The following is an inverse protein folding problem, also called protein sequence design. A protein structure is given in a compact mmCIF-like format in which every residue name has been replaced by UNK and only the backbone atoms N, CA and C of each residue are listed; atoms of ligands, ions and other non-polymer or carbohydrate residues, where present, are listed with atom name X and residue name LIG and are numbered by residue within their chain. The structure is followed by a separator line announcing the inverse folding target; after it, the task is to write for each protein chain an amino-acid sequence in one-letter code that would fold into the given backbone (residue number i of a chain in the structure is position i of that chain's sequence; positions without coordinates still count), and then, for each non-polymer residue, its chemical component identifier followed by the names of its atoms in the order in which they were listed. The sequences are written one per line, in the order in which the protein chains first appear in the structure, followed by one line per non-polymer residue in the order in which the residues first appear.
data_IF_267614109839
#
_entry.id   IF_267614109839
#
_cell.length_a   1.000
_cell.length_b   1.000
_cell.length_c   1.000
_cell.angle_alpha   90.00
_cell.angle_beta   90.00
_cell.angle_gamma   90.00
#
_symmetry.space_group_name_H-M   'P 1'
#
loop_
_entity.id
_entity.type
_entity.pdbx_description
1 polymer ?
#
# COMPACT_ATOMS: atom_id res chain seq x y z
N UNK A 1 31.04 12.05 0.08
CA UNK A 1 32.49 11.52 0.74
C UNK A 1 32.25 10.18 0.28
N UNK A 2 31.08 9.19 0.64
CA UNK A 2 31.36 7.95 0.15
C UNK A 2 31.42 7.47 -1.19
N UNK A 3 31.25 8.20 -2.16
CA UNK A 3 31.24 7.46 -3.63
C UNK A 3 32.92 7.65 -3.93
N UNK A 4 32.95 6.08 -4.95
CA UNK A 4 34.12 6.56 -5.13
C UNK A 4 33.88 6.48 -7.18
N UNK A 5 35.27 6.86 -7.50
CA UNK A 5 35.42 7.62 -9.05
C UNK A 5 34.68 6.02 -10.10
N UNK A 6 33.55 6.46 -11.10
CA UNK A 6 33.36 5.53 -11.89
C UNK A 6 32.38 4.23 -11.08
N UNK A 7 32.08 4.76 -9.95
CA UNK A 7 31.23 3.42 -8.89
C UNK A 7 29.97 3.49 -9.72
N UNK A 8 29.44 1.75 -9.37
CA UNK A 8 27.97 1.54 -9.92
C UNK A 8 27.10 0.95 -8.40
N UNK A 9 25.84 2.03 -8.85
CA UNK A 9 25.23 1.84 -7.59
C UNK A 9 23.70 1.41 -7.71
N UNK A 10 23.22 0.11 -7.50
CA UNK A 10 22.28 0.27 -7.56
C UNK A 10 21.11 0.04 -6.45
N UNK A 11 20.28 0.93 -6.64
CA UNK A 11 19.66 1.75 -5.04
C UNK A 11 18.05 2.06 -5.77
N UNK A 12 16.68 2.09 -5.07
CA UNK A 12 16.06 2.94 -5.57
C UNK A 12 15.76 4.38 -5.94
N UNK A 13 16.13 4.67 -6.63
CA UNK A 13 16.64 6.16 -7.26
C UNK A 13 15.11 7.33 -7.50
N UNK A 14 14.35 7.49 -6.43
CA UNK A 14 13.34 8.60 -6.44
C UNK A 14 14.06 9.72 -6.92
N UNK A 15 13.44 10.26 -8.16
CA UNK A 15 13.94 11.96 -8.36
C UNK A 15 12.98 12.52 -7.98
N UNK A 16 11.93 12.27 -7.74
CA UNK A 16 11.04 13.85 -6.87
C UNK A 16 11.70 13.55 -5.24
N UNK A 17 12.41 12.90 -4.28
CA UNK A 17 12.83 12.87 -3.09
C UNK A 17 14.55 13.37 -3.30
N UNK A 18 15.09 12.70 -4.59
CA UNK A 18 16.56 12.81 -4.71
C UNK A 18 17.01 14.51 -4.30
N UNK A 19 17.68 14.54 -3.54
CA UNK A 19 18.30 16.42 -2.99
C UNK A 19 19.50 16.24 -3.82
N UNK A 20 19.49 18.07 -4.93
CA UNK A 20 20.04 18.17 -5.92
C UNK A 20 21.64 17.87 -5.47
N UNK A 21 22.34 18.07 -4.40
CA UNK A 21 23.60 17.49 -3.68
C UNK A 21 23.72 16.34 -3.78
N UNK A 22 22.72 15.59 -3.69
CA UNK A 22 23.48 13.77 -4.25
C UNK A 22 23.66 13.75 -5.81
N UNK A 23 22.94 14.37 -6.15
CA UNK A 23 23.04 14.18 -7.93
C UNK A 23 24.21 14.95 -8.51
N UNK A 24 24.49 16.12 -7.71
CA UNK A 24 26.33 16.85 -8.14
C UNK A 24 26.89 15.66 -8.12
N UNK A 25 27.25 15.45 -6.46
CA UNK A 25 28.17 14.32 -6.30
C UNK A 25 28.22 12.82 -7.39
N UNK A 26 27.26 12.43 -7.55
CA UNK A 26 27.29 11.59 -8.50
C UNK A 26 27.84 11.49 -9.60
N UNK A 27 27.40 12.92 -10.24
CA UNK A 27 28.47 13.15 -11.92
C UNK A 27 29.34 13.55 -11.62
N UNK A 28 30.23 14.29 -10.13
CA UNK A 28 31.24 14.72 -10.10
C UNK A 28 32.29 13.43 -10.06
N UNK A 29 31.57 12.19 -9.35
CA UNK A 29 32.35 10.60 -9.42
C UNK A 29 32.38 9.86 -10.47
N UNK A 30 31.37 10.51 -11.77
CA UNK A 30 30.99 10.01 -13.07
C UNK A 30 30.70 7.64 -12.24
N UNK A 31 29.53 8.58 -11.04
CA UNK A 31 28.35 7.47 -10.98
C UNK A 31 27.50 6.98 -11.77
N UNK A 32 27.74 5.47 -11.93
CA UNK A 32 26.29 4.51 -12.91
C UNK A 32 25.52 4.69 -12.19
N UNK A 33 23.91 4.66 -11.86
CA UNK A 33 23.24 5.09 -11.26
C UNK A 33 21.97 4.30 -12.15
N UNK A 34 21.71 2.29 -11.25
CA UNK A 34 20.71 1.98 -11.43
C UNK A 34 19.71 1.93 -10.28
N UNK A 35 18.67 2.08 -11.26
CA UNK A 35 16.97 2.30 -10.96
C UNK A 35 16.27 1.21 -10.27
N UNK A 36 16.50 0.33 -8.79
CA UNK A 36 16.16 -1.25 -9.47
C UNK A 36 14.71 -1.06 -9.84
N UNK A 37 14.03 0.19 -8.88
CA UNK A 37 12.12 0.07 -9.07
C UNK A 37 12.46 0.31 -10.92
N UNK A 38 12.64 0.54 -11.72
CA UNK A 38 12.68 0.84 -13.00
C UNK A 38 12.39 -0.52 -13.69
N UNK A 39 13.63 -1.91 -13.40
CA UNK A 39 13.88 -2.66 -13.85
C UNK A 39 12.39 -3.61 -14.32
N UNK A 40 12.45 -4.02 -15.43
CA UNK A 40 11.23 -4.77 -15.98
C UNK A 40 11.89 -6.20 -16.04
N UNK A 41 10.87 -6.94 -16.36
CA UNK A 41 10.84 -8.40 -16.93
C UNK A 41 10.70 -8.46 -17.76
N UNK A 42 10.62 -10.09 -18.70
CA UNK A 42 10.60 -10.13 -20.27
C UNK A 42 8.90 -9.91 -20.81
N UNK A 43 7.96 -9.73 -19.25
CA UNK A 43 6.48 -9.56 -19.81
C UNK A 43 6.01 -7.46 -19.08
N UNK A 44 7.25 -6.95 -18.98
CA UNK A 44 6.97 -6.04 -18.95
C UNK A 44 6.63 -5.24 -17.80
N UNK A 45 6.38 -6.04 -16.84
CA UNK A 45 6.13 -5.67 -15.18
C UNK A 45 7.47 -5.42 -14.72
N UNK A 46 7.53 -4.61 -13.26
CA UNK A 46 8.19 -4.15 -12.66
C UNK A 46 8.26 -5.37 -11.31
N UNK A 47 9.44 -6.17 -11.42
CA UNK A 47 8.90 -7.44 -10.40
C UNK A 47 9.63 -7.09 -8.62
N UNK A 48 10.28 -5.83 -8.56
CA UNK A 48 10.65 -4.92 -7.29
C UNK A 48 9.72 -4.40 -6.97
N UNK A 49 9.10 -3.46 -7.65
CA UNK A 49 7.86 -3.04 -7.03
C UNK A 49 6.54 -4.20 -7.20
N UNK A 50 6.69 -4.61 -7.73
CA UNK A 50 5.34 -5.88 -8.00
C UNK A 50 5.29 -6.59 -6.18
N UNK A 51 6.71 -7.18 -5.66
CA UNK A 51 6.91 -7.66 -5.10
C UNK A 51 6.64 -7.57 -3.48
N UNK A 52 7.41 -5.78 -3.61
CA UNK A 52 7.08 -4.50 -2.47
C UNK A 52 5.40 -4.54 -1.92
N UNK A 53 4.88 -4.30 -3.47
CA UNK A 53 3.28 -4.27 -3.34
C UNK A 53 2.43 -5.16 -2.81
N UNK A 54 2.94 -6.56 -2.71
CA UNK A 54 2.44 -7.90 -2.51
C UNK A 54 2.31 -7.98 -1.05
N UNK A 55 3.55 -7.38 -0.84
CA UNK A 55 4.38 -7.72 0.89
C UNK A 55 3.18 -6.49 1.23
N UNK A 56 3.41 -5.23 1.25
CA UNK A 56 2.15 -4.23 1.56
C UNK A 56 0.41 -4.48 1.72
N UNK A 57 0.85 -4.83 0.51
CA UNK A 57 -0.84 -5.93 0.71
C UNK A 57 -1.56 -6.78 1.82
N UNK A 58 -0.49 -7.51 1.75
CA UNK A 58 -0.38 -8.69 2.77
C UNK A 58 -0.20 -8.33 4.42
N UNK A 59 0.36 -6.93 4.82
CA UNK A 59 0.82 -6.57 6.00
C UNK A 59 -0.35 -5.51 6.14
N UNK A 60 -0.56 -4.89 4.95
CA UNK A 60 -2.10 -3.82 5.87
C UNK A 60 -3.16 -4.65 6.93
N UNK A 61 -3.73 -5.89 6.39
CA UNK A 61 -4.84 -6.30 7.19
C UNK A 61 -4.23 -6.90 8.90
N UNK A 62 -2.87 -7.12 8.86
CA UNK A 62 -2.43 -7.73 9.68
C UNK A 62 -2.50 -6.29 10.98
N UNK A 63 -1.58 -5.37 10.05
CA UNK A 63 -1.61 -3.40 11.38
C UNK A 63 -3.52 -3.47 10.98
N UNK A 64 -4.29 -3.86 10.36
CA UNK A 64 -5.65 -3.13 10.67
C UNK A 64 -6.48 -3.89 11.84
N UNK A 65 -6.17 -5.39 11.96
CA UNK A 65 -5.90 -6.38 13.29
C UNK A 65 -5.53 -6.19 13.94
N UNK A 66 -4.28 -5.45 14.54
CA UNK A 66 -3.19 -4.67 15.57
C UNK A 66 -4.53 -3.69 15.96
N UNK A 67 -4.59 -2.70 15.24
CA UNK A 67 -5.64 -1.25 15.76
C UNK A 67 -6.60 -1.35 15.95
N UNK A 68 -7.46 -2.48 15.05
CA UNK A 68 -8.98 -2.74 15.10
C UNK A 68 -8.97 -3.08 16.94
N UNK A 69 -8.23 -3.40 18.01
CA UNK A 69 -8.31 -3.93 18.92
C UNK A 69 -8.07 -3.15 20.31
N UNK A 70 -8.91 -3.29 21.49
CA UNK A 70 -8.91 -1.56 22.17
C UNK A 70 -8.05 -1.25 22.95
N UNK A 71 -6.91 -2.44 22.79
CA UNK A 71 -5.85 -1.87 23.72
C UNK A 71 -4.60 -1.01 22.86
N UNK A 72 -4.96 -0.33 21.34
CA UNK A 72 -4.57 0.47 20.13
C UNK A 72 -5.86 1.61 19.79
N UNK A 73 -6.80 1.75 20.99
CA UNK A 73 -7.60 3.09 20.39
C UNK A 73 -8.77 2.42 19.62
N UNK A 74 -8.95 0.97 19.35
CA UNK A 74 -9.39 0.64 17.91
C UNK A 74 -10.98 0.12 19.28
N UNK A 75 -11.85 -0.35 18.26
CA UNK A 75 -13.29 -0.29 18.10
C UNK A 75 -13.17 -2.01 19.27
N UNK A 76 -12.31 -2.69 19.64
CA UNK A 76 -12.61 -4.14 20.18
C UNK A 76 -13.08 -4.54 19.54
N UNK A 77 -12.89 -4.91 18.08
CA UNK A 77 -13.55 -6.00 17.44
C UNK A 77 -12.85 -6.76 16.36
N UNK A 78 -12.55 -7.99 16.61
CA UNK A 78 -12.14 -9.08 15.45
C UNK A 78 -12.21 -8.90 14.27
N UNK A 79 -11.77 -9.02 13.21
CA UNK A 79 -11.35 -8.91 12.18
C UNK A 79 -12.45 -9.54 11.32
N UNK A 80 -12.50 -11.00 11.55
CA UNK A 80 -13.35 -11.97 10.98
C UNK A 80 -14.05 -12.46 11.77
N UNK A 81 -14.70 -12.09 13.01
CA UNK A 81 -15.94 -12.44 13.56
C UNK A 81 -15.61 -13.67 14.27
N UNK A 82 -16.97 -14.09 14.94
CA UNK A 82 -16.93 -15.71 15.87
C UNK A 82 -18.47 -15.94 15.25
N UNK A 83 -18.68 -17.30 15.41
CA UNK A 83 -19.81 -18.03 15.57
C UNK A 83 -20.74 -16.77 16.41
N UNK A 84 -21.53 -16.55 15.54
CA UNK A 84 -22.68 -15.41 16.10
C UNK A 84 -22.27 -14.08 16.09
N UNK A 85 -21.00 -13.83 16.35
CA UNK A 85 -20.71 -12.25 15.77
C UNK A 85 -20.40 -12.21 14.35
N UNK A 86 -20.96 -11.19 13.53
CA UNK A 86 -21.03 -11.14 11.99
C UNK A 86 -19.45 -10.11 11.83
N UNK A 87 -18.47 -10.97 10.91
CA UNK A 87 -17.46 -10.50 10.52
C UNK A 87 -17.12 -8.33 9.85
N UNK A 88 -16.27 -8.16 10.18
CA UNK A 88 -16.36 -6.80 10.40
C UNK A 88 -15.99 -6.22 8.90
N UNK A 89 -16.56 -5.28 8.29
CA UNK A 89 -16.17 -5.03 6.65
C UNK A 89 -15.17 -4.09 6.73
N UNK A 90 -14.72 -4.35 5.53
CA UNK A 90 -13.43 -3.83 5.05
C UNK A 90 -13.55 -3.26 3.97
N UNK A 91 -13.24 -2.01 3.44
CA UNK A 91 -13.20 -1.00 2.29
C UNK A 91 -11.74 -1.39 1.92
N UNK A 92 -11.35 -1.78 0.30
CA UNK A 92 -10.53 -1.57 -0.11
C UNK A 92 -10.27 -0.56 -1.57
N UNK A 93 -10.14 0.70 -1.73
CA UNK A 93 -9.68 1.78 -2.52
C UNK A 93 -8.75 1.85 -3.71
N UNK A 94 -9.07 0.62 -4.55
CA UNK A 94 -7.76 0.24 -5.60
C UNK A 94 -7.68 -1.20 -5.51
N UNK A 95 -8.02 -1.67 -6.74
CA UNK A 95 -8.17 -2.98 -7.51
C UNK A 95 -6.66 -3.70 -8.03
N UNK A 96 -5.37 -2.46 -7.52
CA UNK A 96 -3.85 -2.75 -7.87
C UNK A 96 -3.62 -3.64 -7.45
N UNK A 97 -1.81 -4.49 -7.47
CA UNK A 97 -1.68 -5.53 -6.49
C UNK A 97 -1.75 -5.77 -5.15
N UNK A 98 -1.47 -4.33 -4.92
CA UNK A 98 -2.21 -3.80 -3.43
C UNK A 98 -3.55 -4.03 -2.70
N UNK A 99 -3.92 -3.72 -3.34
CA UNK A 99 -5.63 -4.00 -3.42
C UNK A 99 -5.85 -5.13 -3.58
N UNK A 100 -5.00 -6.18 -4.02
CA UNK A 100 -5.47 -7.50 -4.56
C UNK A 100 -4.97 -8.60 -2.84
N UNK A 101 -3.76 -8.36 -2.56
CA UNK A 101 -3.16 -9.17 -1.82
C UNK A 101 -3.56 -8.32 -0.18
N UNK A 102 -4.33 -7.08 -0.24
CA UNK A 102 -5.28 -6.49 1.10
C UNK A 102 -6.62 -7.46 1.28
N UNK A 103 -7.27 -7.82 -0.02
CA UNK A 103 -8.29 -8.41 0.09
C UNK A 103 -8.02 -9.78 -0.11
N UNK A 104 -7.18 -10.63 -0.37
CA UNK A 104 -6.49 -11.96 -0.09
C UNK A 104 -6.86 -11.77 1.18
N UNK A 105 -5.47 -11.22 1.70
CA UNK A 105 -5.36 -11.25 2.94
C UNK A 105 -6.95 -10.97 4.35
N UNK A 106 -7.50 -10.13 3.82
CA UNK A 106 -8.83 -10.09 4.89
C UNK A 106 -9.33 -11.13 4.42
N UNK A 107 -10.30 -11.43 3.25
CA UNK A 107 -10.86 -13.23 3.25
C UNK A 107 -10.23 -13.78 3.88
N UNK A 108 -9.22 -14.26 4.37
CA UNK A 108 -8.03 -14.97 4.78
C UNK A 108 -8.49 -15.61 6.04
N UNK A 109 -8.38 -13.91 6.54
CA UNK A 109 -8.71 -13.64 8.19
C UNK A 109 -10.40 -13.41 8.64
N UNK A 110 -11.21 -13.68 7.59
CA UNK A 110 -12.48 -14.24 7.31
C UNK A 110 -12.88 -12.69 7.39
N UNK A 111 -12.36 -11.51 7.04
CA UNK A 111 -13.44 -10.39 6.86
C UNK A 111 -14.51 -10.26 5.21
N UNK A 112 -15.41 -9.37 5.46
CA UNK A 112 -16.34 -8.98 4.70
C UNK A 112 -15.80 -8.11 3.48
N UNK A 113 -15.27 -8.22 2.43
CA UNK A 113 -14.09 -7.08 1.80
C UNK A 113 -15.25 -6.82 0.67
N UNK A 114 -14.99 -5.53 0.57
CA UNK A 114 -15.81 -4.49 -1.03
C UNK A 114 -14.54 -4.27 -1.49
N UNK A 115 -14.32 -4.12 -2.79
CA UNK A 115 -13.33 -3.62 -3.87
C UNK A 115 -14.11 -1.93 -4.48
N UNK A 116 -13.24 -1.13 -4.55
CA UNK A 116 -13.68 -0.11 -5.45
C UNK A 116 -12.45 0.23 -6.42
N UNK A 117 -12.47 0.35 -7.49
CA UNK A 117 -11.45 0.98 -8.46
C UNK A 117 -12.61 1.32 -9.80
N UNK A 118 -12.10 2.47 -10.60
CA UNK A 118 -12.50 3.12 -11.56
C UNK A 118 -12.10 1.96 -12.55
N UNK A 119 -11.01 1.46 -12.49
CA UNK A 119 -10.94 0.32 -13.80
C UNK A 119 -11.52 -0.59 -13.96
N UNK A 120 -12.52 -0.95 -14.28
CA UNK A 120 -13.54 -2.26 -14.73
C UNK A 120 -12.55 -3.83 -14.88
N UNK A 121 -11.58 -3.40 -15.45
CA UNK A 121 -10.77 -4.59 -16.31
C UNK A 121 -9.57 -5.18 -15.11
N UNK A 122 -9.14 -4.08 -13.94
CA UNK A 122 -8.50 -4.34 -13.20
C UNK A 122 -9.65 -5.25 -11.74
N UNK A 123 -10.89 -4.75 -11.60
CA UNK A 123 -11.85 -5.76 -10.70
C UNK A 123 -12.27 -7.09 -11.15
N UNK A 124 -12.40 -7.30 -12.60
CA UNK A 124 -12.45 -8.35 -13.39
C UNK A 124 -11.42 -9.26 -12.82
N UNK A 125 -10.03 -8.69 -13.29
CA UNK A 125 -8.67 -9.52 -12.67
C UNK A 125 -9.24 -9.99 -11.48
N UNK A 126 -8.99 -8.66 -10.67
CA UNK A 126 -9.07 -9.48 -8.79
C UNK A 126 -9.73 -10.15 -8.90
N UNK A 127 -11.43 -10.27 -9.21
CA UNK A 127 -12.23 -11.38 -9.16
C UNK A 127 -11.75 -12.79 -9.61
N UNK A 128 -10.91 -13.16 -10.69
CA UNK A 128 -10.44 -14.26 -11.13
C UNK A 128 -8.96 -14.66 -10.34
N UNK A 129 -8.60 -13.39 -10.07
CA UNK A 129 -7.15 -13.92 -9.30
C UNK A 129 -7.36 -14.37 -7.41
N UNK A 130 -8.64 -14.11 -7.05
CA UNK A 130 -9.14 -14.46 -5.63
C UNK A 130 -9.78 -15.93 -6.14
N UNK A 131 -10.50 -15.99 -7.11
CA UNK A 131 -10.99 -17.21 -7.19
C UNK A 131 -12.34 -17.27 -6.40
N UNK A 132 -13.21 -16.93 -5.95
CA UNK A 132 -14.58 -16.74 -5.45
C UNK A 132 -15.12 -15.10 -5.77
N UNK A 133 -15.93 -15.11 -5.77
CA UNK A 133 -17.31 -13.92 -5.97
C UNK A 133 -16.83 -12.64 -5.02
N UNK A 134 -16.50 -11.30 -4.93
CA UNK A 134 -16.23 -10.36 -4.60
C UNK A 134 -17.01 -9.35 -4.56
N UNK A 135 -17.72 -8.55 -3.96
CA UNK A 135 -18.38 -7.41 -4.22
C UNK A 135 -17.23 -6.26 -4.43
N UNK A 136 -17.71 -5.63 -5.66
CA UNK A 136 -16.82 -4.69 -6.58
C UNK A 136 -17.19 -3.51 -6.70
N UNK A 137 -17.13 -2.44 -7.27
CA UNK A 137 -17.67 -1.26 -7.93
C UNK A 137 -16.75 0.23 -8.39
N UNK A 138 -16.97 0.40 -9.00
CA UNK A 138 -16.67 1.71 -9.48
C UNK A 138 -16.49 2.75 -8.21
N UNK A 139 -15.76 3.90 -8.43
CA UNK A 139 -15.88 4.53 -7.73
C UNK A 139 -16.72 5.60 -7.79
N UNK A 140 -18.08 5.39 -7.35
CA UNK A 140 -19.17 6.70 -6.94
C UNK A 140 -19.16 7.19 -5.63
N UNK A 141 -18.97 8.48 -5.74
CA UNK A 141 -18.68 9.32 -4.37
C UNK A 141 -20.06 8.88 -3.43
N UNK A 142 -21.11 8.89 -3.85
CA UNK A 142 -22.23 8.37 -2.75
C UNK A 142 -22.26 7.26 -2.24
N UNK A 143 -22.15 6.19 -3.14
CA UNK A 143 -21.48 4.74 -2.98
C UNK A 143 -20.58 4.22 -2.19
N UNK A 144 -19.38 5.23 -2.27
CA UNK A 144 -18.50 5.16 -1.43
C UNK A 144 -18.49 5.69 -0.01
N UNK A 145 -19.11 6.59 0.10
CA UNK A 145 -19.40 7.46 1.42
C UNK A 145 -20.66 6.48 2.18
N UNK A 146 -21.37 6.26 1.23
CA UNK A 146 -22.43 4.92 2.16
C UNK A 146 -21.75 3.93 2.66
N UNK A 147 -20.36 3.14 1.82
CA UNK A 147 -20.01 2.17 2.10
C UNK A 147 -19.03 2.40 3.45
N UNK A 148 -17.96 3.53 3.35
CA UNK A 148 -17.46 3.89 4.37
C UNK A 148 -17.87 4.19 5.74
N UNK A 149 -19.28 4.77 5.72
CA UNK A 149 -19.93 5.59 7.14
C UNK A 149 -20.14 3.79 8.11
N UNK A 150 -20.07 2.50 6.95
CA UNK A 150 -20.42 1.05 8.09
C UNK A 150 -19.54 0.31 7.97
N UNK A 151 -18.45 1.00 7.41
CA UNK A 151 -17.64 -0.17 7.79
C UNK A 151 -16.53 -0.19 8.85
N UNK A 152 -15.79 -0.92 9.65
CA UNK A 152 -14.49 -0.84 9.96
C UNK A 152 -13.18 -0.62 9.80
N UNK A 153 -12.61 -0.98 8.49
CA UNK A 153 -11.29 -0.89 8.04
C UNK A 153 -11.85 -0.27 6.82
N UNK A 154 -10.96 1.01 6.10
CA UNK A 154 -10.86 1.59 5.22
C UNK A 154 -9.50 1.20 4.55
N UNK A 155 -9.05 0.72 3.33
CA UNK A 155 -7.12 0.32 2.71
C UNK A 155 -7.44 1.71 1.40
N UNK A 156 -6.77 2.78 1.33
CA UNK A 156 -6.23 3.23 0.54
C UNK A 156 -4.91 2.70 0.06
N UNK A 157 -5.16 2.23 -1.29
CA UNK A 157 -4.84 1.11 -2.18
C UNK A 157 -4.18 1.58 -3.98
N UNK A 158 -4.66 2.71 -4.44
CA UNK A 158 -4.67 3.43 -5.54
C UNK A 158 -2.97 3.65 -6.18
N UNK A 159 -3.15 3.22 -7.19
CA UNK A 159 -1.69 4.07 -7.51
C UNK A 159 -1.68 5.28 -8.69
N UNK A 160 -0.62 5.52 -8.96
CA UNK A 160 -0.57 6.90 -10.47
C UNK A 160 0.05 6.22 -10.94
N UNK A 161 0.02 6.39 -12.17
CA UNK A 161 0.74 6.10 -13.14
C UNK A 161 1.91 7.57 -13.59
N UNK A 162 1.39 8.73 -13.28
CA UNK A 162 1.75 10.03 -13.24
C UNK A 162 1.97 11.08 -12.15
N UNK A 163 2.57 10.54 -11.24
CA UNK A 163 2.51 11.87 -10.10
C UNK A 163 1.56 11.37 -8.94
N UNK A 164 0.78 12.68 -8.52
CA UNK A 164 0.45 12.07 -6.99
C UNK A 164 -1.24 11.24 -7.57
N UNK A 165 -1.34 10.49 -6.08
CA UNK A 165 -2.66 9.62 -6.15
C UNK A 165 -3.53 10.57 -5.71
N UNK A 166 -5.06 10.08 -6.90
CA UNK A 166 -5.90 10.98 -6.94
C UNK A 166 -6.55 10.98 -5.25
N UNK A 167 -7.23 11.87 -5.04
CA UNK A 167 -7.97 12.04 -3.48
C UNK A 167 -9.28 11.53 -3.92
N UNK A 168 -9.93 10.65 -3.35
CA UNK A 168 -11.38 10.31 -3.67
C UNK A 168 -11.99 9.96 -2.29
N UNK A 169 -11.60 10.32 -0.86
CA UNK A 169 -12.05 10.35 0.33
C UNK A 169 -11.78 11.44 0.21
N UNK A 170 -13.31 12.30 0.87
CA UNK A 170 -13.30 13.30 1.39
C UNK A 170 -13.31 13.86 3.20
N UNK A 171 -12.70 14.40 3.61
CA UNK A 171 -12.95 14.57 4.95
C UNK A 171 -14.33 14.54 5.32
N UNK A 172 -15.05 15.14 5.25
CA UNK A 172 -16.66 14.45 5.08
C UNK A 172 -16.85 13.14 5.22
N UNK A 173 -16.68 12.87 4.10
CA UNK A 173 -17.00 10.56 4.46
C UNK A 173 -16.19 10.57 5.44
N UNK A 174 -15.05 10.80 5.76
CA UNK A 174 -14.43 10.17 6.87
C UNK A 174 -14.84 10.54 8.59
N UNK A 175 -15.20 12.28 8.45
CA UNK A 175 -15.87 12.35 9.64
C UNK A 175 -17.56 11.99 10.12
N UNK A 176 -18.05 11.00 8.71
CA UNK A 176 -18.94 10.46 9.33
C UNK A 176 -18.84 8.96 9.39
N UNK A 177 -17.37 8.23 9.25
CA UNK A 177 -16.80 7.23 9.94
C UNK A 177 -17.19 6.79 11.15
N UNK A 178 -17.71 5.42 11.77
CA UNK A 178 -17.80 5.21 13.02
C UNK A 178 -16.33 5.49 14.04
N UNK A 179 -16.58 5.63 14.73
CA UNK A 179 -15.25 5.87 15.97
C UNK A 179 -14.57 4.68 16.59
N UNK A 180 -13.26 4.68 15.89
CA UNK A 180 -12.28 3.23 16.24
C UNK A 180 -12.43 2.71 14.92
N UNK A 181 -12.59 2.98 13.94
CA UNK A 181 -12.43 2.51 12.55
C UNK A 181 -10.74 2.92 12.20
N UNK A 182 -10.48 2.04 11.26
CA UNK A 182 -9.50 2.07 10.65
C UNK A 182 -9.15 2.20 9.87
N UNK A 183 -8.18 3.64 9.09
CA UNK A 183 -7.65 3.80 7.46
C UNK A 183 -6.18 3.41 7.74
N UNK A 184 -6.00 2.90 6.63
CA UNK A 184 -4.67 2.32 6.23
C UNK A 184 -4.80 3.06 4.88
N UNK A 185 -3.44 4.25 4.77
CA UNK A 185 -3.54 4.57 3.16
C UNK A 185 -2.10 4.60 2.47
N UNK A 186 -1.93 3.18 2.09
CA UNK A 186 -0.83 2.64 1.56
C UNK A 186 -0.47 3.62 0.26
N UNK A 187 -1.74 4.13 -0.40
CA UNK A 187 -1.19 5.57 -1.39
C UNK A 187 -0.47 6.84 -0.79
N UNK A 188 0.00 6.68 0.37
CA UNK A 188 0.72 8.10 1.03
C UNK A 188 2.12 8.39 0.94
N UNK A 189 2.39 7.25 0.27
CA UNK A 189 3.92 7.55 -0.45
C UNK A 189 3.70 8.50 -1.98
N UNK A 190 2.35 8.76 -2.32
CA UNK A 190 2.58 9.51 -3.38
C UNK A 190 1.17 10.07 -3.66
N UNK A 191 1.08 10.88 -2.20
CA UNK A 191 -0.02 11.82 -1.29
C UNK A 191 -1.12 11.60 -1.26
N UNK A 192 -1.42 10.07 -0.59
CA UNK A 192 -2.51 9.62 -0.22
C UNK A 192 -4.04 9.84 -0.71
N UNK A 193 -5.00 9.04 -1.09
CA UNK A 193 -6.49 9.02 -1.39
C UNK A 193 -7.12 9.01 -0.15
N UNK A 194 -6.97 9.96 0.66
CA UNK A 194 -8.06 10.40 1.81
C UNK A 194 -7.49 11.48 2.22
N UNK A 195 -8.54 12.58 2.05
CA UNK A 195 -7.87 14.15 2.15
C UNK A 195 -7.53 14.13 3.67
N UNK A 196 -7.93 13.44 4.95
CA UNK A 196 -7.20 13.52 6.00
C UNK A 196 -6.15 12.39 6.29
N UNK A 197 -5.61 12.04 5.43
CA UNK A 197 -4.21 11.85 5.24
C UNK A 197 -3.02 12.51 5.46
N UNK A 198 -2.10 11.91 6.95
CA UNK A 198 -0.97 12.64 7.11
C UNK A 198 0.16 11.63 7.15
N UNK A 199 1.42 12.03 6.76
CA UNK A 199 2.60 11.22 6.65
C UNK A 199 2.94 10.86 8.31
N UNK A 200 3.02 9.39 8.65
CA UNK A 200 3.45 9.18 9.81
C UNK A 200 4.72 8.44 9.34
N UNK A 201 5.19 7.49 11.10
CA UNK A 201 6.41 6.94 10.92
C UNK A 201 6.29 5.52 11.65
N UNK A 202 6.93 4.65 11.90
CA UNK A 202 7.28 3.47 12.54
C UNK A 202 6.96 3.84 13.65
N UNK A 203 7.76 4.65 14.35
CA UNK A 203 8.19 5.32 15.53
C UNK A 203 6.51 5.26 16.21
N UNK A 204 5.78 6.70 14.91
CA UNK A 204 4.44 6.93 15.50
C UNK A 204 3.32 6.79 14.57
N UNK A 205 3.42 5.76 14.69
CA UNK A 205 2.58 5.04 12.89
C UNK A 205 1.24 5.65 13.11
N UNK A 206 0.33 5.60 13.92
CA UNK A 206 -0.87 6.38 13.81
C UNK A 206 -1.10 7.82 14.14
N UNK A 207 -2.56 8.41 13.69
CA UNK A 207 -2.77 9.42 14.48
C UNK A 207 -4.53 9.16 14.83
N UNK A 208 -5.25 10.49 15.20
CA UNK A 208 -6.34 9.82 15.17
C UNK A 208 -7.12 11.54 14.90
N UNK A 209 -8.30 11.52 13.90
CA UNK A 209 -8.94 12.25 13.13
C UNK A 209 -10.40 12.21 13.47
N UNK A 210 -11.31 12.57 13.96
CA UNK A 210 -12.56 12.03 14.23
C UNK A 210 -13.01 11.06 14.89
N UNK A 211 -12.53 10.83 15.48
CA UNK A 211 -12.43 9.75 16.19
C UNK A 211 -11.98 8.18 15.54
N UNK A 212 -11.37 8.61 14.09
CA UNK A 212 -11.18 7.45 13.26
C UNK A 212 -9.21 7.34 12.95
N UNK A 213 -8.89 6.34 13.36
CA UNK A 213 -7.52 5.34 13.50
C UNK A 213 -6.87 6.14 11.96
N UNK A 214 -5.80 7.00 11.86
CA UNK A 214 -5.30 6.62 10.53
C UNK A 214 -3.92 5.95 10.39
N UNK A 215 -3.78 5.19 9.53
CA UNK A 215 -1.82 4.61 9.69
C UNK A 215 -1.90 4.88 8.13
N UNK A 216 -0.60 5.87 8.39
CA UNK A 216 -0.12 6.33 6.94
C UNK A 216 1.07 6.56 7.06
N UNK A 217 1.78 5.70 7.15
CA UNK A 217 3.50 5.00 7.33
C UNK A 217 3.81 4.70 5.65
N UNK A 218 4.88 5.72 5.11
CA UNK A 218 5.16 5.35 3.58
C UNK A 218 6.44 3.99 4.05
N UNK A 219 6.39 3.05 3.02
CA UNK A 219 7.17 1.97 2.73
C UNK A 219 6.60 1.31 4.08
N UNK A 220 6.07 0.60 3.70
CA UNK A 220 4.94 -0.23 4.54
C UNK A 220 6.24 -1.60 4.71
N UNK A 221 6.39 -1.92 3.47
CA UNK A 221 7.15 -2.99 3.10
C UNK A 221 8.44 -3.18 4.13
N UNK A 222 9.37 -1.81 4.53
CA UNK A 222 10.40 -1.76 5.59
C UNK A 222 10.26 -2.41 6.64
N UNK A 223 9.30 -2.31 7.66
CA UNK A 223 8.38 -2.89 8.69
C UNK A 223 8.63 -4.54 8.40
N UNK A 224 8.45 -5.44 7.28
CA UNK A 224 9.24 -7.02 7.08
C UNK A 224 10.17 -6.66 6.47
N UNK A 225 11.59 -6.02 6.90
CA UNK A 225 12.92 -5.46 6.12
C UNK A 225 13.39 -7.38 5.39
N UNK A 226 13.48 -8.04 6.55
CA UNK A 226 13.70 -9.57 6.25
C UNK A 226 12.92 -9.97 5.16
N UNK A 227 12.15 -10.18 4.55
CA UNK A 227 10.98 -10.42 3.47
C UNK A 227 11.04 -9.88 2.68
N UNK A 228 11.29 -7.90 2.57
CA UNK A 228 11.71 -7.55 1.50
C UNK A 228 12.80 -7.69 0.64
N UNK A 229 14.19 -7.36 1.45
CA UNK A 229 15.09 -7.79 1.00
C UNK A 229 15.63 -8.85 0.76
N UNK A 230 15.07 -10.09 0.75
CA UNK A 230 14.88 -11.40 0.22
C UNK A 230 14.12 -11.28 -1.08
N UNK A 231 13.30 -10.78 -0.92
CA UNK A 231 12.54 -10.19 -2.68
C UNK A 231 13.11 -9.71 -3.63
N UNK A 232 13.50 -8.60 -3.02
CA UNK A 232 14.60 -7.86 -3.86
C UNK A 232 15.67 -8.75 -4.34
N UNK A 233 16.49 -9.45 -3.28
CA UNK A 233 17.69 -10.08 -3.97
C UNK A 233 17.18 -11.47 -4.85
N UNK A 234 16.22 -11.88 -4.51
CA UNK A 234 15.78 -13.08 -5.82
C UNK A 234 15.54 -12.26 -7.08
N UNK A 235 15.40 -11.16 -7.26
CA UNK A 235 15.33 -10.36 -8.48
C UNK A 235 16.48 -10.15 -8.84
N UNK A 236 17.08 -9.16 -8.50
CA UNK A 236 18.76 -8.43 -8.44
C UNK A 236 19.84 -9.88 -8.65
N UNK A 237 20.06 -10.40 -8.16
CA UNK A 237 20.80 -11.82 -8.04
C UNK A 237 21.37 -12.28 -9.23
N UNK A 238 19.93 -12.73 -10.18
CA UNK A 238 20.13 -13.15 -11.30
C UNK A 238 20.89 -12.24 -12.07
N UNK A 239 20.43 -10.84 -12.41
CA UNK A 239 21.19 -9.65 -13.31
C UNK A 239 22.33 -9.52 -13.01
N UNK A 240 22.65 -9.91 -11.48
CA UNK A 240 24.03 -9.10 -11.45
C UNK A 240 24.94 -10.06 -11.76
N UNK A 241 24.61 -11.57 -11.97
CA UNK A 241 25.34 -12.62 -12.37
C UNK A 241 25.60 -13.19 -13.83
N UNK A 242 24.54 -12.52 -14.45
CA UNK A 242 24.47 -11.99 -15.97
C UNK A 242 25.45 -11.09 -16.46
N UNK A 243 25.39 -9.79 -15.61
CA UNK A 243 26.22 -8.50 -16.10
C UNK A 243 27.62 -9.05 -15.61
N UNK A 244 28.04 -10.08 -15.26
CA UNK A 244 29.10 -10.54 -14.34
C UNK A 244 30.10 -11.38 -15.38
N UNK A 245 29.26 -12.11 -15.76
CA UNK A 245 29.94 -12.65 -17.55
C UNK A 245 30.24 -12.24 -19.10
#
# INVERSE_FOLDING_TARGET
PLLQLNQIIISPIHQSVLKSSILEGMMAKKVTAVSFENLKDDSDSYPIVRSMSEIAGSAVMLIAAQYLGSANHGKGVLLGGISGIAPTKVIIIGAGIVGEYAARAALALGASVKVFDNNVYRLKRLQNNIGQRLWTSVIEPRMLAKQLKTCEVAVGALGSQTGRTPMVVTEEMVGNMRPGSVIIDVSIDRGGCFETSEITSHEHPIFMKYGVIHYCVPNIPSGFARTASQAISNVIMPLLLEAAE
#
